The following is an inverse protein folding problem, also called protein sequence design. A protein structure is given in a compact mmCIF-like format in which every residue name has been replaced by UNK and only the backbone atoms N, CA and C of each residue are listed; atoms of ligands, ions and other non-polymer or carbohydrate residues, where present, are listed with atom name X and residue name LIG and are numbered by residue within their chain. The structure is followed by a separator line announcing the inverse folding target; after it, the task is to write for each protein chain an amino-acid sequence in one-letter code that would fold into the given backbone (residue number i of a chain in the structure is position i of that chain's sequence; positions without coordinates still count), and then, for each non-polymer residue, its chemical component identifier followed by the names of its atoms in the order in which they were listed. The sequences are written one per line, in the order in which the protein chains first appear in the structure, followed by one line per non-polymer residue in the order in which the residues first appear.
data_IF_594877087455
#
_entry.id   IF_594877087455
#
_cell.length_a   1.000
_cell.length_b   1.000
_cell.length_c   1.000
_cell.angle_alpha   90.00
_cell.angle_beta   90.00
_cell.angle_gamma   90.00
#
_symmetry.space_group_name_H-M   'P 1'
#
loop_
_entity.id
_entity.type
_entity.pdbx_description
1 polymer ?
#
# COMPACT_ATOMS: atom_id res chain seq x y z
N UNK A 1 -5.36 2.78 24.71
CA UNK A 1 -5.67 2.57 25.97
C UNK A 1 -6.61 2.12 26.33
N UNK A 2 -7.64 2.61 25.41
CA UNK A 2 -9.23 1.95 25.67
C UNK A 2 -9.68 0.60 24.53
N UNK A 3 -9.00 0.15 23.81
CA UNK A 3 -9.37 -0.56 22.97
C UNK A 3 -8.59 -2.06 24.32
N UNK A 4 -7.12 -2.32 24.37
CA UNK A 4 -7.19 -3.06 25.47
C UNK A 4 -7.80 -2.99 26.76
N UNK A 5 -8.61 -1.92 27.15
CA UNK A 5 -9.55 -2.13 28.14
C UNK A 5 -11.30 -2.61 27.57
N UNK A 6 -11.46 -2.11 26.46
CA UNK A 6 -12.48 -2.96 25.58
C UNK A 6 -12.40 -4.69 25.37
N UNK A 7 -10.94 -5.32 25.53
CA UNK A 7 -11.07 -6.33 24.85
C UNK A 7 -10.94 -6.99 26.44
N UNK A 8 -10.05 -6.58 27.36
CA UNK A 8 -10.15 -7.46 28.68
C UNK A 8 -12.06 -7.51 29.21
N UNK A 9 -12.51 -6.25 28.79
CA UNK A 9 -13.92 -6.37 29.48
C UNK A 9 -15.17 -7.28 28.90
N UNK A 10 -14.82 -7.34 27.08
CA UNK A 10 -15.32 -8.40 26.71
C UNK A 10 -14.97 -9.79 27.23
N UNK A 11 -14.01 -10.00 27.48
CA UNK A 11 -13.25 -11.36 27.98
C UNK A 11 -13.90 -11.70 29.51
N UNK A 12 -14.38 -10.90 30.16
CA UNK A 12 -14.90 -10.84 31.22
C UNK A 12 -16.45 -11.22 31.19
N UNK A 13 -16.86 -11.01 30.14
CA UNK A 13 -18.19 -11.17 29.91
C UNK A 13 -18.90 -12.80 29.82
N UNK A 14 -19.96 -13.43 30.91
CA UNK A 14 -20.26 -14.65 30.24
C UNK A 14 -21.13 -14.82 29.12
N UNK A 15 -21.48 -16.16 29.24
CA UNK A 15 -22.21 -16.25 27.66
C UNK A 15 -23.60 -15.62 27.43
N UNK A 16 -24.29 -15.60 28.83
CA UNK A 16 -25.54 -15.30 28.75
C UNK A 16 -25.17 -13.36 28.66
N UNK A 17 -24.68 -12.33 29.47
CA UNK A 17 -24.37 -11.32 28.29
C UNK A 17 -23.81 -10.85 27.77
N UNK A 18 -23.09 -12.26 26.67
CA UNK A 18 -23.02 -11.46 25.44
C UNK A 18 -23.96 -11.65 24.66
N UNK A 19 -25.04 -12.36 25.08
CA UNK A 19 -26.18 -12.49 24.62
C UNK A 19 -27.11 -11.41 24.50
N UNK A 20 -27.42 -10.74 25.77
CA UNK A 20 -27.81 -9.88 25.95
C UNK A 20 -27.47 -7.97 25.56
N UNK A 21 -26.03 -8.85 24.64
CA UNK A 21 -25.81 -7.61 23.56
C UNK A 21 -25.55 -7.54 22.54
N UNK A 22 -26.78 -8.27 21.64
CA UNK A 22 -26.82 -8.80 20.42
C UNK A 22 -27.66 -7.43 19.62
N UNK A 23 -28.48 -7.29 20.23
CA UNK A 23 -29.81 -6.13 19.98
C UNK A 23 -28.79 -4.99 20.17
N UNK A 24 -27.90 -4.68 20.95
CA UNK A 24 -27.15 -3.07 20.53
C UNK A 24 -26.13 -3.62 19.69
N UNK A 25 -25.83 -4.74 19.51
CA UNK A 25 -24.92 -5.35 18.60
C UNK A 25 -25.12 -4.58 16.86
N UNK A 26 -26.53 -5.62 16.65
CA UNK A 26 -27.35 -5.55 15.61
C UNK A 26 -27.79 -4.19 15.28
N UNK A 27 -27.64 -2.80 16.24
CA UNK A 27 -28.27 -1.49 16.16
C UNK A 27 -27.05 -0.98 15.64
N UNK A 28 -25.78 -1.00 16.24
CA UNK A 28 -24.76 -0.46 15.85
C UNK A 28 -23.84 -0.98 14.10
N UNK A 29 -24.68 -2.41 14.04
CA UNK A 29 -24.12 -2.97 12.82
C UNK A 29 -25.26 -2.53 11.36
N UNK A 30 -26.01 -1.79 12.09
CA UNK A 30 -27.09 -0.98 10.98
C UNK A 30 -27.13 -0.68 9.87
N UNK A 31 -26.96 -1.32 8.26
CA UNK A 31 -26.52 -0.27 7.70
C UNK A 31 -27.18 0.90 7.08
N UNK A 32 -27.98 1.42 7.83
CA UNK A 32 -28.15 2.97 7.91
C UNK A 32 -27.43 3.87 8.12
N UNK A 33 -26.00 3.33 9.34
CA UNK A 33 -25.00 3.73 9.86
C UNK A 33 -23.74 3.78 8.90
N UNK A 34 -23.86 3.11 7.56
CA UNK A 34 -22.78 2.80 6.95
C UNK A 34 -22.82 4.76 6.66
N UNK A 35 -21.32 4.96 6.24
CA UNK A 35 -20.87 6.50 6.07
C UNK A 35 -21.51 6.25 4.27
N UNK A 36 -22.12 7.26 3.83
CA UNK A 36 -22.32 7.35 2.69
C UNK A 36 -20.99 7.09 1.78
N UNK A 37 -20.46 6.43 0.94
CA UNK A 37 -19.00 6.59 -0.13
C UNK A 37 -19.41 7.99 -0.93
N UNK A 38 -20.27 8.77 -0.81
CA UNK A 38 -20.60 9.99 -2.14
C UNK A 38 -20.16 11.19 -1.30
N UNK A 39 -20.57 11.34 -0.22
CA UNK A 39 -19.67 12.56 1.38
C UNK A 39 -18.21 12.41 1.01
N UNK A 40 -17.94 12.98 0.33
CA UNK A 40 -16.72 13.70 -0.40
C UNK A 40 -15.75 13.59 1.06
N UNK A 41 -14.75 12.59 1.11
CA UNK A 41 -13.68 12.53 1.85
C UNK A 41 -12.74 13.66 2.39
N UNK A 42 -12.76 14.80 1.50
CA UNK A 42 -12.09 15.74 1.50
C UNK A 42 -11.87 16.84 2.35
N UNK A 43 -12.55 17.28 3.43
CA UNK A 43 -13.03 17.93 3.82
C UNK A 43 -13.44 17.66 5.66
N UNK A 44 -13.36 16.70 5.91
CA UNK A 44 -13.93 16.47 7.21
C UNK A 44 -12.91 15.60 8.25
N UNK A 45 -12.40 16.74 9.00
CA UNK A 45 -11.85 16.32 10.22
C UNK A 45 -12.46 14.95 10.61
N UNK A 46 -12.06 14.03 10.39
CA UNK A 46 -12.69 12.46 10.59
C UNK A 46 -13.52 12.62 11.82
N UNK A 47 -14.90 12.56 10.47
CA UNK A 47 -15.93 12.26 11.85
C UNK A 47 -16.11 11.44 12.77
N UNK A 48 -16.09 11.72 14.10
CA UNK A 48 -15.73 10.95 15.36
C UNK A 48 -17.18 9.52 15.24
N UNK A 49 -18.28 9.84 14.45
CA UNK A 49 -18.89 8.63 14.45
C UNK A 49 -18.41 6.85 13.40
N UNK A 50 -17.19 7.59 12.72
CA UNK A 50 -16.42 6.46 11.95
C UNK A 50 -15.63 5.62 12.33
N UNK A 51 -14.72 6.40 13.47
CA UNK A 51 -14.10 6.20 14.43
C UNK A 51 -14.60 4.88 14.99
N UNK A 52 -15.82 5.38 15.56
CA UNK A 52 -16.50 4.93 17.14
C UNK A 52 -17.31 3.85 16.26
N UNK A 53 -17.82 3.72 14.80
CA UNK A 53 -18.72 2.82 14.25
C UNK A 53 -17.26 1.41 14.13
N UNK A 54 -16.58 1.71 13.25
CA UNK A 54 -15.69 0.83 13.34
C UNK A 54 -14.93 0.04 14.69
N UNK A 55 -15.04 0.81 15.91
CA UNK A 55 -14.76 0.13 16.99
C UNK A 55 -16.01 -0.34 17.65
N UNK A 56 -17.13 -0.51 17.01
CA UNK A 56 -18.37 -1.28 17.72
C UNK A 56 -18.61 -2.40 16.59
N UNK A 57 -17.96 -2.48 15.35
CA UNK A 57 -18.13 -3.46 14.74
C UNK A 57 -17.26 -4.74 14.88
N UNK A 58 -15.80 -3.64 15.70
CA UNK A 58 -14.88 -5.11 15.77
C UNK A 58 -15.46 -5.62 17.03
N UNK A 59 -15.91 -4.81 18.29
CA UNK A 59 -16.45 -5.09 19.46
C UNK A 59 -18.09 -6.26 19.41
N UNK A 60 -18.31 -6.10 17.89
CA UNK A 60 -19.62 -7.22 17.60
C UNK A 60 -19.11 -8.20 17.39
N UNK A 61 -17.86 -8.15 16.00
CA UNK A 61 -17.64 -9.28 15.79
C UNK A 61 -16.73 -10.17 16.94
N UNK A 62 -15.61 -9.77 17.84
CA UNK A 62 -15.37 -10.26 19.55
C UNK A 62 -16.28 -10.48 20.46
N UNK A 63 -17.45 -10.24 20.34
CA UNK A 63 -18.56 -10.71 21.36
C UNK A 63 -19.22 -11.70 20.33
N UNK A 64 -19.23 -11.74 19.44
CA UNK A 64 -20.10 -12.91 18.54
C UNK A 64 -18.87 -14.19 18.29
N UNK A 65 -17.85 -14.01 18.20
CA UNK A 65 -16.83 -15.02 18.03
C UNK A 65 -16.26 -15.89 19.44
N UNK A 66 -17.06 -15.14 20.66
CA UNK A 66 -16.27 -16.11 21.89
C UNK A 66 -17.82 -16.41 22.17
N UNK A 67 -18.96 -16.50 22.02
CA UNK A 67 -20.22 -16.69 22.15
C UNK A 67 -20.18 -18.25 21.75
N UNK A 68 -19.56 -19.21 22.69
CA UNK A 68 -20.00 -20.57 22.86
C UNK A 68 -21.57 -21.07 22.04
N UNK A 69 -22.54 -20.40 22.55
CA UNK A 69 -23.95 -20.94 22.09
C UNK A 69 -24.36 -20.37 20.62
N UNK A 70 -23.82 -19.18 19.44
CA UNK A 70 -23.83 -19.41 18.59
C UNK A 70 -22.66 -20.29 17.36
N UNK A 71 -23.75 -21.30 17.15
CA UNK A 71 -23.24 -21.90 15.86
C UNK A 71 -23.83 -21.03 15.13
N UNK A 72 -22.91 -20.56 14.24
CA UNK A 72 -22.73 -19.43 13.02
C UNK A 72 -24.21 -19.77 12.10
N UNK A 73 -25.00 -20.92 11.98
CA UNK A 73 -26.07 -20.77 11.35
C UNK A 73 -27.30 -20.42 12.29
N UNK A 74 -27.26 -19.91 13.43
CA UNK A 74 -28.55 -19.68 13.95
C UNK A 74 -28.86 -17.55 13.71
N UNK A 75 -27.74 -17.06 13.23
CA UNK A 75 -27.88 -15.38 13.07
C UNK A 75 -27.48 -15.56 11.51
N UNK A 76 -28.43 -15.52 10.16
CA UNK A 76 -27.96 -15.45 9.14
C UNK A 76 -28.00 -14.22 8.86
N UNK A 77 -28.31 -13.24 9.79
CA UNK A 77 -28.80 -11.59 9.21
C UNK A 77 -27.76 -11.12 9.88
N UNK A 78 -26.66 -11.55 10.49
CA UNK A 78 -25.76 -10.67 11.47
C UNK A 78 -24.08 -10.68 10.42
N UNK A 79 -24.50 -11.72 9.20
CA UNK A 79 -22.85 -11.79 8.51
C UNK A 79 -23.40 -10.57 7.11
N UNK A 80 -24.03 -10.67 7.17
CA UNK A 80 -24.49 -9.38 5.76
C UNK A 80 -24.12 -8.44 6.08
N UNK A 81 -24.46 -7.79 8.21
CA UNK A 81 -24.41 -6.69 8.72
C UNK A 81 -22.71 -6.45 8.55
N UNK A 82 -22.22 -7.56 9.25
CA UNK A 82 -20.68 -7.35 9.51
C UNK A 82 -19.64 -7.25 7.72
N UNK A 83 -19.87 -8.04 7.02
CA UNK A 83 -20.16 -7.57 5.75
C UNK A 83 -19.89 -6.53 4.85
N UNK A 84 -21.40 -5.53 5.48
CA UNK A 84 -21.22 -4.18 4.68
C UNK A 84 -20.30 -3.21 5.39
N UNK A 85 -19.73 -3.31 6.71
CA UNK A 85 -18.40 -3.14 7.53
C UNK A 85 -17.41 -3.30 7.16
N UNK A 86 -17.13 -4.63 6.45
CA UNK A 86 -15.99 -4.87 5.98
C UNK A 86 -15.66 -4.31 4.58
N UNK A 87 -16.65 -4.39 3.94
CA UNK A 87 -16.79 -4.07 2.20
C UNK A 87 -16.72 -2.26 2.71
N UNK A 88 -16.83 -1.48 3.53
CA UNK A 88 -16.85 -0.13 4.01
C UNK A 88 -15.42 0.14 3.84
N UNK A 89 -14.68 -1.35 4.76
CA UNK A 89 -13.23 -0.77 5.31
C UNK A 89 -12.03 -1.24 3.67
N UNK A 90 -13.13 -2.22 2.96
CA UNK A 90 -12.53 -2.15 1.52
C UNK A 90 -12.79 -1.38 0.31
N UNK A 91 -13.48 -0.31 0.71
CA UNK A 91 -13.68 0.78 -0.19
C UNK A 91 -13.22 1.98 0.31
N UNK A 92 -12.94 2.11 1.78
CA UNK A 92 -12.65 3.49 2.46
C UNK A 92 -10.74 2.99 2.18
N UNK A 93 -10.39 1.97 2.08
CA UNK A 93 -9.00 0.78 1.65
C UNK A 93 -8.49 1.34 0.33
N UNK A 94 -9.80 1.58 -0.66
CA UNK A 94 -9.74 2.16 -2.08
C UNK A 94 -9.65 3.52 -2.07
N UNK A 95 -10.08 4.24 -1.49
CA UNK A 95 -10.51 6.05 -1.99
C UNK A 95 -9.57 6.37 -1.09
N UNK A 96 -9.21 6.68 -0.26
CA UNK A 96 -8.22 7.10 0.60
C UNK A 96 -7.16 5.74 1.12
N UNK A 97 -6.17 5.61 0.83
CA UNK A 97 -5.16 4.40 1.50
C UNK A 97 -4.37 4.99 2.83
N UNK A 98 -4.19 6.14 2.72
CA UNK A 98 -3.10 6.35 4.10
C UNK A 98 -4.53 7.32 5.38
N UNK A 99 -5.65 6.80 4.79
CA UNK A 99 -6.57 6.94 6.25
C UNK A 99 -6.70 5.59 5.69
N UNK A 100 -6.96 4.61 5.18
CA UNK A 100 -7.41 2.68 5.25
C UNK A 100 -6.01 2.26 6.22
N UNK A 101 -4.45 2.42 6.01
CA UNK A 101 -4.14 1.87 7.07
C UNK A 101 -3.88 1.86 8.31
N UNK A 102 -4.40 3.08 8.75
CA UNK A 102 -4.93 3.36 10.49
C UNK A 102 -6.06 2.50 10.65
N UNK A 103 -7.08 2.71 10.11
CA UNK A 103 -8.22 1.39 9.79
C UNK A 103 -7.60 -0.03 9.91
N UNK A 104 -7.08 -0.38 9.73
CA UNK A 104 -6.05 -1.59 8.97
C UNK A 104 -5.44 -2.08 10.49
N UNK A 105 -4.24 -1.11 10.82
CA UNK A 105 -3.69 -1.01 12.11
C UNK A 105 -4.34 -1.10 13.30
N UNK A 106 -5.67 -0.60 13.60
CA UNK A 106 -7.02 -0.65 14.85
C UNK A 106 -7.75 -1.80 14.77
N UNK A 107 -7.61 -2.62 13.36
CA UNK A 107 -8.71 -3.75 13.72
C UNK A 107 -7.11 -5.13 13.85
N UNK A 108 -6.31 -4.79 13.51
CA UNK A 108 -5.55 -5.41 13.46
C UNK A 108 -5.40 -5.63 15.30
N UNK A 109 -5.01 -4.26 15.85
CA UNK A 109 -4.67 -4.21 17.74
C UNK A 109 -6.08 -4.78 18.09
N UNK A 110 -7.21 -4.93 17.67
CA UNK A 110 -8.66 -5.00 18.11
C UNK A 110 -8.40 -7.07 17.63
N UNK A 111 -7.55 -7.55 17.28
CA UNK A 111 -7.86 -9.39 17.33
C UNK A 111 -8.33 -9.61 16.26
N UNK A 112 -8.50 -8.54 15.23
CA UNK A 112 -8.89 -9.14 13.52
C UNK A 112 -8.42 -10.32 13.43
N UNK A 113 -6.82 -10.60 13.21
CA UNK A 113 -6.52 -11.78 12.49
C UNK A 113 -7.15 -12.62 13.54
N UNK A 114 -6.60 -13.25 14.49
CA UNK A 114 -7.24 -13.97 15.13
C UNK A 114 -8.70 -14.58 15.41
N UNK A 115 -9.44 -13.73 14.81
CA UNK A 115 -10.79 -13.47 15.03
C UNK A 115 -11.12 -14.24 13.73
N UNK A 116 -10.79 -14.24 12.76
CA UNK A 116 -10.82 -14.61 11.28
C UNK A 116 -10.86 -15.54 10.99
N UNK A 117 -9.60 -16.24 11.57
CA UNK A 117 -9.29 -17.79 11.75
C UNK A 117 -9.93 -18.41 12.71
N UNK A 118 -10.71 -18.13 13.50
CA UNK A 118 -11.33 -18.74 14.68
C UNK A 118 -12.47 -19.34 14.23
N UNK A 119 -13.26 -18.13 13.25
CA UNK A 119 -14.65 -17.63 12.51
C UNK A 119 -13.92 -18.83 11.11
N UNK A 120 -13.36 -18.96 10.12
CA UNK A 120 -12.97 -19.83 9.19
C UNK A 120 -13.76 -21.14 9.85
N UNK A 121 -12.91 -21.74 11.32
CA UNK A 121 -13.31 -23.28 11.59
C UNK A 121 -14.36 -23.53 12.17
N UNK A 122 -15.95 -22.19 12.05
CA UNK A 122 -17.17 -22.29 12.32
C UNK A 122 -18.50 -21.67 11.08
N UNK A 123 -17.41 -21.17 10.22
CA UNK A 123 -18.39 -20.69 9.26
C UNK A 123 -18.76 -21.38 8.00
N UNK A 124 -20.03 -21.35 7.17
CA UNK A 124 -20.21 -22.00 6.15
C UNK A 124 -19.51 -21.38 4.75
N UNK A 125 -19.37 -22.41 4.12
CA UNK A 125 -18.54 -22.35 2.66
C UNK A 125 -18.69 -21.33 1.94
N UNK A 126 -20.09 -20.81 2.03
CA UNK A 126 -20.66 -19.57 1.14
C UNK A 126 -19.61 -18.24 1.83
N UNK A 127 -19.29 -18.17 3.59
CA UNK A 127 -18.59 -16.97 3.22
C UNK A 127 -17.46 -16.99 3.78
N UNK A 128 -16.68 -18.12 3.06
CA UNK A 128 -14.87 -18.24 2.97
C UNK A 128 -14.56 -17.66 1.90
N UNK A 129 -15.01 -17.26 0.82
CA UNK A 129 -14.80 -16.40 -0.19
C UNK A 129 -14.28 -14.90 -0.06
N UNK A 130 -15.56 -14.43 1.39
CA UNK A 130 -15.48 -12.78 1.70
C UNK A 130 -14.15 -13.02 2.67
N UNK A 131 -13.66 -13.83 3.38
CA UNK A 131 -12.58 -14.09 4.16
C UNK A 131 -11.33 -14.05 3.56
N UNK A 132 -11.07 -14.94 2.70
CA UNK A 132 -10.58 -14.45 1.17
C UNK A 132 -9.92 -13.55 0.73
N UNK A 133 -11.23 -12.77 0.61
CA UNK A 133 -11.30 -11.43 0.11
C UNK A 133 -10.79 -10.36 0.95
N UNK A 134 -10.67 -10.85 2.60
CA UNK A 134 -10.21 -9.70 3.15
C UNK A 134 -8.66 -10.38 3.88
N UNK A 135 -8.38 -11.39 3.77
CA UNK A 135 -7.18 -11.17 4.00
C UNK A 135 -6.09 -10.95 2.70
N UNK A 136 -6.32 -11.45 1.47
CA UNK A 136 -6.12 -11.02 -0.26
C UNK A 136 -5.93 -9.40 -0.46
N UNK A 137 -7.68 -9.16 -0.65
CA UNK A 137 -7.75 -7.99 -1.46
C UNK A 137 -7.40 -6.19 -0.18
N UNK A 138 -7.50 -6.76 1.20
CA UNK A 138 -7.58 -6.02 2.42
C UNK A 138 -6.20 -5.75 3.09
N UNK A 139 -5.85 -6.81 3.51
CA UNK A 139 -5.00 -6.84 4.39
C UNK A 139 -3.54 -6.85 3.48
N UNK A 140 -3.15 -7.51 2.63
CA UNK A 140 -2.11 -7.70 2.04
C UNK A 140 -1.50 -6.62 1.17
N UNK A 141 -2.25 -5.65 0.86
CA UNK A 141 -1.82 -4.29 -0.14
C UNK A 141 -1.61 -3.17 1.56
N UNK A 142 -1.99 -3.25 2.28
CA UNK A 142 -1.89 -2.77 4.05
C UNK A 142 -0.51 -3.52 4.21
N UNK A 143 0.49 -4.04 3.82
CA UNK A 143 1.74 -4.31 4.24
C UNK A 143 2.43 -3.57 3.62
N UNK A 144 2.14 -2.46 2.67
CA UNK A 144 3.04 -1.26 2.80
C UNK A 144 3.19 -0.54 3.37
N UNK A 145 2.74 -0.69 4.66
CA UNK A 145 2.76 0.30 6.20
C UNK A 145 2.94 0.13 7.06
N UNK A 146 4.30 0.31 7.91
CA UNK A 146 5.30 0.47 8.89
C UNK A 146 4.36 -0.16 9.99
N UNK A 147 3.81 0.33 10.46
CA UNK A 147 2.42 0.11 12.01
C UNK A 147 2.66 -0.97 11.21
N UNK A 148 1.09 -1.32 10.69
CA UNK A 148 0.73 -2.27 9.99
C UNK A 148 1.36 -3.51 10.02
N UNK A 149 2.95 -3.57 9.00
CA UNK A 149 3.75 -4.40 9.11
C UNK A 149 4.06 -5.16 10.45
N UNK A 150 4.38 -4.40 11.53
CA UNK A 150 4.85 -4.75 13.03
C UNK A 150 3.27 -5.25 13.68
N UNK A 151 2.76 -3.97 13.58
CA UNK A 151 1.07 -5.25 14.09
C UNK A 151 1.10 -6.61 13.08
N UNK A 152 0.96 -6.55 12.19
CA UNK A 152 0.84 -8.20 12.14
C UNK A 152 1.69 -9.21 12.14
N UNK A 153 3.02 -8.68 12.45
CA UNK A 153 3.74 -9.73 13.35
C UNK A 153 3.38 -10.04 14.40
N UNK A 154 2.84 -9.25 15.40
CA UNK A 154 2.55 -9.50 16.68
C UNK A 154 0.95 -10.51 16.59
N UNK A 155 0.11 -10.12 15.44
CA UNK A 155 -1.05 -10.82 15.13
C UNK A 155 -0.51 -12.23 14.70
N UNK A 156 0.53 -12.42 14.00
CA UNK A 156 0.55 -13.72 13.65
C UNK A 156 1.40 -14.58 14.41
N UNK A 157 2.08 -14.27 15.62
CA UNK A 157 2.16 -15.22 17.33
C UNK A 157 1.19 -15.05 17.63
N UNK A 158 0.14 -14.36 17.77
CA UNK A 158 -0.86 -14.51 18.93
C UNK A 158 -1.61 -15.84 17.74
N UNK A 159 -1.59 -15.82 16.61
CA UNK A 159 -2.54 -17.24 15.72
C UNK A 159 -1.66 -17.97 15.19
N UNK A 160 -0.68 -18.39 15.64
CA UNK A 160 0.26 -19.55 15.57
C UNK A 160 -0.32 -20.85 15.23
N UNK A 161 -0.64 -20.93 16.84
CA UNK A 161 -1.25 -22.44 17.24
C UNK A 161 -2.65 -22.57 16.60
N UNK A 162 -3.31 -21.87 16.59
CA UNK A 162 -4.81 -21.52 15.87
C UNK A 162 -4.75 -21.94 14.09
N UNK A 163 -3.78 -21.43 13.51
CA UNK A 163 -3.60 -21.51 11.93
C UNK A 163 -3.42 -22.58 11.74
N UNK A 164 -2.32 -23.63 12.77
CA UNK A 164 -2.03 -24.77 12.72
C UNK A 164 -3.14 -26.09 12.90
N UNK A 165 -4.37 -25.56 12.69
CA UNK A 165 -5.43 -26.64 13.25
C UNK A 165 -5.65 -27.10 11.68
N UNK A 166 -5.90 -28.31 12.01
CA UNK A 166 -6.65 -29.18 11.10
C UNK A 166 -7.80 -29.14 9.97
N UNK A 167 -8.93 -28.06 10.95
CA UNK A 167 -10.15 -27.60 10.62
C UNK A 167 -9.44 -26.68 9.39
N UNK A 168 -8.17 -25.19 10.15
CA UNK A 168 -8.24 -24.48 9.51
C UNK A 168 -7.51 -24.46 8.09
N UNK A 169 -6.39 -25.77 7.96
CA UNK A 169 -5.58 -26.16 7.00
C UNK A 169 -6.59 -26.82 5.65
N UNK A 170 -7.46 -26.92 5.88
CA UNK A 170 -8.42 -27.62 5.06
C UNK A 170 -9.22 -26.61 4.49
N UNK A 171 -9.80 -25.48 4.99
CA UNK A 171 -10.15 -24.85 4.27
C UNK A 171 -9.78 -23.91 3.37
N UNK A 172 -10.85 -23.11 2.56
CA UNK A 172 -10.74 -22.54 1.25
C UNK A 172 -9.86 -21.46 1.73
N UNK A 173 -10.05 -21.24 2.35
CA UNK A 173 -8.91 -19.44 3.34
C UNK A 173 -7.53 -19.57 3.33
N UNK A 174 -7.18 -21.03 3.30
CA UNK A 174 -5.89 -21.53 3.70
C UNK A 174 -4.84 -20.96 2.95
N UNK A 175 -5.34 -21.05 1.41
CA UNK A 175 -3.96 -20.66 0.50
C UNK A 175 -4.13 -19.45 0.56
N UNK A 176 -4.92 -18.04 0.82
CA UNK A 176 -4.90 -16.76 0.92
C UNK A 176 -4.22 -16.36 2.04
N UNK A 177 -4.21 -17.23 2.96
CA UNK A 177 -3.71 -17.03 4.57
C UNK A 177 -2.21 -17.44 4.42
N UNK A 178 -1.35 -18.70 3.70
CA UNK A 178 -0.08 -18.82 3.17
C UNK A 178 0.22 -17.94 2.44
N UNK A 179 -0.36 -17.21 1.50
CA UNK A 179 0.06 -15.77 0.73
C UNK A 179 0.16 -14.61 1.59
N UNK A 180 -0.50 -14.30 2.76
CA UNK A 180 -0.78 -13.02 2.92
C UNK A 180 0.50 -13.07 4.16
N UNK A 181 0.71 -14.53 4.72
CA UNK A 181 2.20 -14.97 5.62
C UNK A 181 3.47 -14.98 5.14
N UNK A 182 3.26 -15.38 3.49
CA UNK A 182 4.46 -14.96 3.15
C UNK A 182 4.96 -13.78 2.34
N UNK A 183 4.32 -13.42 2.36
CA UNK A 183 4.31 -11.61 1.97
C UNK A 183 4.73 -11.03 3.38
N UNK A 184 3.98 -11.25 4.50
CA UNK A 184 4.25 -9.98 5.21
C UNK A 184 5.89 -10.83 6.05
N UNK A 185 5.74 -11.80 6.03
CA UNK A 185 7.39 -12.23 6.76
C UNK A 185 8.51 -11.61 5.41
N UNK A 186 7.68 -11.48 4.20
CA UNK A 186 9.08 -10.52 3.55
C UNK A 186 9.51 -9.27 3.84
N UNK A 187 7.87 -8.77 4.13
CA UNK A 187 7.94 -7.13 4.29
C UNK A 187 8.51 -7.23 5.63
N UNK A 188 8.81 -7.73 6.96
CA UNK A 188 8.99 -8.02 8.12
C UNK A 188 10.97 -8.24 7.92
N UNK A 189 11.14 -9.06 7.23
CA UNK A 189 12.36 -9.17 6.96
C UNK A 189 12.96 -8.26 6.33
N UNK A 190 12.23 -7.37 5.24
CA UNK A 190 12.71 -6.17 4.79
C UNK A 190 12.86 -4.64 5.99
N UNK A 191 12.12 -4.73 6.78
CA UNK A 191 11.61 -4.18 7.79
C UNK A 191 13.10 -4.09 8.59
N UNK A 192 13.48 -5.24 9.23
CA UNK A 192 14.46 -5.38 10.07
C UNK A 192 15.95 -4.87 9.29
N UNK A 193 15.83 -5.56 8.06
CA UNK A 193 17.24 -4.73 7.18
C UNK A 193 16.69 -3.26 6.96
N UNK A 194 15.80 -2.77 6.84
CA UNK A 194 16.14 -1.24 6.81
C UNK A 194 16.45 -0.71 7.80
N UNK A 195 15.79 -0.86 9.15
CA UNK A 195 15.84 -0.79 10.41
C UNK A 195 17.59 -0.79 11.27
N UNK A 196 18.24 -2.06 10.34
CA UNK A 196 19.61 -1.92 11.24
C UNK A 196 20.27 -1.24 10.47
N UNK A 197 19.77 -1.31 8.80
CA UNK A 197 20.45 -0.26 8.41
C UNK A 197 20.55 1.30 8.70
N UNK A 198 20.13 1.85 9.68
CA UNK A 198 19.45 3.08 10.14
C UNK A 198 18.43 3.82 8.71
N UNK A 199 18.08 4.97 9.65
CA UNK A 199 17.26 6.05 8.06
C UNK A 199 18.37 6.51 7.51
N UNK A 200 18.13 6.39 5.87
CA UNK A 200 18.78 6.99 4.97
C UNK A 200 18.49 7.95 5.20
N UNK A 201 19.67 8.91 5.77
CA UNK A 201 19.70 10.34 5.88
C UNK A 201 19.87 11.48 4.78
N UNK A 202 20.53 10.45 4.16
CA UNK A 202 20.84 11.05 2.62
C UNK A 202 19.92 11.62 1.69
N UNK A 203 20.19 12.90 1.77
CA UNK A 203 18.89 13.51 0.41
C UNK A 203 20.17 13.45 -1.02
N UNK A 204 19.11 13.29 -2.01
CA UNK A 204 19.76 13.75 -3.12
C UNK A 204 19.55 15.36 -4.07
N UNK A 205 20.24 15.64 -4.34
CA UNK A 205 20.20 17.12 -5.03
C UNK A 205 18.53 16.94 -6.14
N UNK A 206 17.76 17.59 -5.73
CA UNK A 206 16.57 17.69 -7.11
C UNK A 206 16.90 17.54 -8.43
N UNK A 207 17.93 19.26 -8.92
CA UNK A 207 18.50 19.70 -9.93
C UNK A 207 19.30 18.13 -10.17
N UNK A 208 18.79 17.60 -11.71
CA UNK A 208 19.22 16.58 -12.37
C UNK A 208 20.09 16.61 -13.00
N UNK A 209 20.62 18.09 -13.42
CA UNK A 209 22.49 18.16 -13.51
C UNK A 209 22.95 17.82 -12.40
N UNK A 210 22.84 17.51 -10.92
CA UNK A 210 23.42 17.25 -9.54
C UNK A 210 23.35 16.02 -9.47
N UNK A 211 24.20 15.39 -9.23
CA UNK A 211 24.35 14.13 -8.22
C UNK A 211 24.81 13.52 -7.02
N UNK A 212 24.86 14.96 -6.40
CA UNK A 212 25.12 15.23 -5.08
C UNK A 212 24.10 14.82 -4.10
N UNK A 213 24.48 13.35 -3.47
CA UNK A 213 23.91 12.98 -2.27
C UNK A 213 24.58 13.22 -0.83
N UNK A 214 24.20 13.24 0.18
CA UNK A 214 24.48 13.48 1.38
C UNK A 214 23.67 13.83 2.87
N UNK A 215 23.90 14.10 3.75
CA UNK A 215 22.84 14.07 4.74
C UNK A 215 22.14 15.38 4.79
N UNK A 216 20.74 14.97 5.48
CA UNK A 216 19.54 15.91 5.01
C UNK A 216 20.22 17.62 5.50
N UNK A 217 21.21 17.97 6.58
CA UNK A 217 21.42 18.85 6.91
C UNK A 217 22.33 19.62 5.93
N UNK A 218 22.63 18.99 4.91
CA UNK A 218 23.69 19.68 3.53
C UNK A 218 22.66 20.25 3.18
N UNK A 219 21.08 19.81 2.68
CA UNK A 219 20.40 19.92 1.78
C UNK A 219 19.40 21.18 1.93
N UNK A 220 19.54 22.42 1.12
CA UNK A 220 17.97 23.26 1.59
C UNK A 220 16.82 23.06 1.00
N UNK A 221 15.61 23.20 1.17
CA UNK A 221 14.46 22.87 0.78
C UNK A 221 14.39 23.76 0.01
N UNK A 222 13.20 23.86 -1.41
CA UNK A 222 12.36 24.90 -1.89
C UNK A 222 11.23 25.62 -0.80
N UNK A 223 11.59 26.94 -0.55
CA UNK A 223 10.37 27.53 0.30
C UNK A 223 9.18 27.78 0.21
N UNK A 224 8.94 26.89 -1.60
CA UNK A 224 7.56 27.19 -1.87
C UNK A 224 6.88 25.91 -1.86
N UNK A 225 7.29 24.68 -2.31
CA UNK A 225 6.40 23.93 -2.37
C UNK A 225 7.24 22.39 -1.23
N UNK A 226 8.35 23.50 -0.46
CA UNK A 226 8.62 22.27 0.52
C UNK A 226 9.46 20.77 0.18
N UNK A 227 9.36 20.70 -0.70
CA UNK A 227 8.81 19.10 -1.17
C UNK A 227 10.54 18.36 -1.97
N UNK A 228 10.80 19.51 -2.79
CA UNK A 228 11.94 20.00 -3.75
C UNK A 228 13.42 20.03 -2.46
N UNK A 229 14.31 19.59 -2.67
CA UNK A 229 15.80 19.88 -1.63
C UNK A 229 17.06 19.92 -2.88
N UNK A 230 17.59 20.50 -2.76
CA UNK A 230 18.83 21.37 -3.36
C UNK A 230 20.18 21.30 -2.08
N UNK A 231 21.35 20.99 -2.75
CA UNK A 231 22.92 21.04 -2.18
C UNK A 231 23.20 22.86 -2.20
N UNK A 232 22.48 23.54 -2.98
CA UNK A 232 23.32 24.43 -3.40
C UNK A 232 22.26 25.84 -3.94
N UNK A 233 22.45 26.93 -3.49
CA UNK A 233 21.28 27.53 -4.02
C UNK A 233 21.46 28.57 -5.78
N UNK A 234 22.55 27.68 -6.57
CA UNK A 234 22.34 27.54 -7.69
C UNK A 234 21.70 26.06 -8.44
N UNK A 235 21.69 24.83 -7.72
CA UNK A 235 21.24 24.23 -7.70
C UNK A 235 19.40 24.40 -7.83
N UNK A 236 18.85 25.06 -7.29
CA UNK A 236 18.00 25.55 -6.79
C UNK A 236 17.15 26.67 -8.03
N UNK A 237 18.55 27.25 -8.36
CA UNK A 237 17.94 28.43 -9.68
C UNK A 237 17.83 27.59 -11.13
N UNK A 238 18.85 26.84 -11.05
CA UNK A 238 18.77 25.47 -12.51
C UNK A 238 17.58 25.19 -12.41
N UNK A 239 17.28 24.61 -11.40
CA UNK A 239 16.37 23.59 -11.35
C UNK A 239 14.85 24.55 -11.76
N UNK A 240 15.12 25.19 -11.06
CA UNK A 240 13.66 26.59 -11.50
C UNK A 240 13.64 27.08 -12.59
N UNK A 241 14.63 27.19 -13.58
CA UNK A 241 14.36 27.08 -15.01
C UNK A 241 14.23 26.03 -15.62
N UNK A 242 14.46 24.94 -15.07
CA UNK A 242 14.62 23.37 -16.09
C UNK A 242 13.11 23.58 -16.16
N UNK A 243 11.98 23.78 -15.29
CA UNK A 243 10.73 23.41 -14.62
C UNK A 243 9.84 23.22 -13.76
N UNK A 244 10.92 23.51 -12.48
CA UNK A 244 10.54 23.56 -11.22
C UNK A 244 9.35 24.35 -10.69
N UNK A 245 9.73 26.05 -11.62
CA UNK A 245 8.75 26.84 -11.54
C UNK A 245 7.18 26.60 -11.60
N UNK A 246 6.93 25.61 -12.78
CA UNK A 246 5.58 25.39 -13.13
C UNK A 246 5.05 24.03 -12.32
N UNK A 247 6.08 23.78 -11.76
CA UNK A 247 5.42 22.24 -10.65
C UNK A 247 5.97 22.78 -9.36
N UNK A 248 5.97 23.54 -8.96
CA UNK A 248 6.09 24.19 -7.68
C UNK A 248 4.75 24.25 -6.52
N UNK A 249 3.90 25.15 -7.66
CA UNK A 249 2.66 25.24 -7.39
C UNK A 249 1.70 24.17 -7.11
N UNK A 250 1.76 22.70 -7.94
CA UNK A 250 1.12 21.87 -8.06
C UNK A 250 1.64 20.73 -6.71
N UNK A 251 2.84 20.86 -6.57
CA UNK A 251 3.39 20.29 -5.73
C UNK A 251 3.13 20.85 -3.91
N UNK A 252 3.02 22.17 -3.87
CA UNK A 252 2.50 22.61 -2.74
C UNK A 252 0.99 22.01 -2.10
N UNK A 253 0.40 22.33 -3.67
CA UNK A 253 -1.28 22.04 -3.44
C UNK A 253 -0.97 20.17 -3.19
N UNK A 254 -0.21 19.85 -3.56
CA UNK A 254 -0.30 18.36 -3.32
C UNK A 254 -0.08 18.15 -1.72
N UNK A 255 1.00 18.45 -1.35
CA UNK A 255 1.95 18.69 -0.19
C UNK A 255 0.86 19.04 1.38
N UNK A 256 -0.21 20.16 0.33
CA UNK A 256 -1.33 20.58 1.58
C UNK A 256 -2.58 19.25 1.65
N UNK A 257 -3.11 18.63 -0.15
CA UNK A 257 -4.21 18.29 0.46
C UNK A 257 -4.09 16.75 0.22
N UNK A 258 -3.09 16.39 0.06
CA UNK A 258 -2.45 14.75 0.70
C UNK A 258 -2.46 14.51 1.69
N UNK A 259 -3.23 13.58 2.01
CA UNK A 259 -2.74 12.38 3.27
C UNK A 259 -1.61 12.22 3.70
N UNK A 260 -0.64 12.23 2.36
CA UNK A 260 0.77 12.12 2.84
C UNK A 260 1.16 13.18 3.55
N UNK A 261 0.54 14.26 4.04
CA UNK A 261 1.28 15.56 4.46
C UNK A 261 0.81 14.98 6.38
N UNK A 262 -0.23 14.40 6.77
CA UNK A 262 -0.35 13.28 7.39
C UNK A 262 0.63 12.60 8.01
N UNK A 263 1.11 11.80 7.23
CA UNK A 263 2.16 10.38 7.34
C UNK A 263 3.51 10.86 7.96
N UNK A 264 3.49 10.41 9.03
CA UNK A 264 4.74 10.60 9.60
C UNK A 264 6.20 10.22 8.85
N UNK A 265 7.11 11.15 9.30
CA UNK A 265 8.28 11.33 8.16
C UNK A 265 9.30 9.90 8.24
N UNK A 266 9.32 9.20 9.28
CA UNK A 266 9.55 7.71 9.44
C UNK A 266 9.07 6.63 8.30
N UNK A 267 7.52 6.65 8.21
CA UNK A 267 6.50 5.58 7.09
C UNK A 267 7.04 6.31 5.86
N UNK A 268 7.27 7.45 5.59
CA UNK A 268 7.32 8.04 4.41
C UNK A 268 8.70 7.24 3.27
N UNK A 269 9.85 7.35 4.76
CA UNK A 269 11.05 6.82 4.40
C UNK A 269 11.05 5.16 3.95
N UNK A 270 10.02 4.78 5.12
CA UNK A 270 9.88 3.51 5.24
C UNK A 270 9.66 3.01 3.65
N UNK A 271 8.19 3.83 3.47
CA UNK A 271 7.69 3.20 1.89
C UNK A 271 8.64 3.54 0.50
N UNK A 272 8.63 4.56 0.45
CA UNK A 272 10.40 4.68 -0.19
C UNK A 272 11.36 3.39 -0.33
N UNK A 273 11.83 3.25 0.56
CA UNK A 273 12.63 1.98 0.59
C UNK A 273 12.31 0.64 0.18
N UNK A 274 11.06 0.68 0.58
CA UNK A 274 10.10 -0.51 0.17
C UNK A 274 10.04 -0.59 -1.05
N UNK A 275 9.77 0.33 -1.61
CA UNK A 275 9.09 1.07 -3.30
C UNK A 275 11.00 0.34 -4.21
N UNK A 276 12.01 1.31 -3.45
CA UNK A 276 13.05 0.71 -4.28
C UNK A 276 13.38 -0.90 -4.03
N UNK A 277 13.47 -1.02 -2.69
CA UNK A 277 13.63 -2.79 -2.68
C UNK A 277 12.87 -3.71 -3.84
N UNK A 278 11.91 -3.27 -4.13
CA UNK A 278 10.69 -4.29 -5.09
C UNK A 278 11.23 -3.53 -6.08
N UNK A 279 11.57 -2.48 -6.86
CA UNK A 279 12.05 -1.92 -7.94
C UNK A 279 13.40 -2.80 -8.19
N UNK A 280 14.51 -3.23 -7.26
CA UNK A 280 15.50 -3.83 -7.97
C UNK A 280 15.35 -5.32 -7.90
N UNK A 281 14.58 -5.92 -7.01
CA UNK A 281 14.53 -7.51 -7.36
C UNK A 281 12.83 -7.39 -8.77
N UNK A 282 12.81 -6.46 -9.17
CA UNK A 282 11.66 -6.82 -10.69
C UNK A 282 12.53 -6.08 -11.65
N UNK A 283 13.33 -5.42 -11.20
CA UNK A 283 13.98 -4.30 -12.37
C UNK A 283 14.34 -4.54 -13.51
N UNK A 284 14.91 -6.40 -13.81
CA UNK A 284 14.60 -7.16 -15.04
C UNK A 284 13.29 -6.84 -16.33
N UNK A 285 12.18 -7.35 -15.11
CA UNK A 285 11.24 -7.27 -15.90
C UNK A 285 10.76 -6.22 -15.83
N UNK A 286 10.53 -4.90 -15.27
CA UNK A 286 10.04 -3.60 -15.58
C UNK A 286 11.07 -3.01 -16.82
N UNK A 287 12.46 -3.30 -17.02
CA UNK A 287 13.11 -2.53 -17.89
C UNK A 287 12.62 -3.60 -19.29
N UNK A 288 12.41 -4.74 -19.19
CA UNK A 288 12.14 -5.71 -20.47
C UNK A 288 10.70 -5.18 -20.72
N UNK A 289 9.60 -5.04 -20.10
CA UNK A 289 8.29 -4.41 -20.45
C UNK A 289 7.95 -2.70 -20.72
N UNK A 290 9.24 -2.17 -20.42
CA UNK A 290 9.00 -1.03 -20.66
C UNK A 290 9.95 -1.05 -22.45
N UNK A 291 10.86 -1.42 -22.82
CA UNK A 291 11.05 -1.86 -24.11
C UNK A 291 10.37 -2.28 -25.09
N UNK A 292 8.93 -3.10 -24.81
CA UNK A 292 8.46 -3.92 -24.95
C UNK A 292 7.20 -2.79 -25.38
N UNK A 293 6.92 -2.11 -24.39
CA UNK A 293 5.68 -0.66 -24.25
C UNK A 293 6.18 0.02 -25.20
N UNK A 294 7.77 0.83 -26.03
CA UNK A 294 7.98 2.10 -26.21
C UNK A 294 8.70 1.38 -27.55
N UNK A 295 8.62 -0.09 -28.14
CA UNK A 295 8.37 -0.31 -29.20
C UNK A 295 6.77 -0.33 -29.53
N UNK A 296 5.63 -0.86 -28.84
CA UNK A 296 4.10 -0.56 -29.17
C UNK A 296 4.10 0.77 -29.58
N UNK A 297 4.67 1.52 -28.81
CA UNK A 297 4.12 3.53 -28.65
C UNK A 297 5.32 4.20 -29.04
N UNK A 298 6.41 4.40 -29.93
CA UNK A 298 7.12 5.04 -30.24
C UNK A 298 7.07 6.04 -29.95
N UNK A 299 8.05 7.04 -29.32
CA UNK A 299 8.38 7.97 -28.87
C UNK A 299 7.38 8.54 -27.38
N UNK A 300 7.09 7.70 -26.99
CA UNK A 300 6.35 7.62 -25.43
C UNK A 300 6.79 6.96 -24.69
N UNK A 301 7.87 7.87 -23.65
CA UNK A 301 8.11 7.35 -22.43
C UNK A 301 6.88 6.64 -21.80
N UNK A 302 7.82 5.27 -21.17
CA UNK A 302 6.80 4.57 -20.29
C UNK A 302 6.85 5.00 -18.80
N UNK A 303 6.17 4.73 -17.93
CA UNK A 303 6.63 4.94 -16.42
C UNK A 303 5.71 3.89 -16.00
N UNK A 304 6.43 3.18 -14.81
CA UNK A 304 6.28 1.73 -14.16
C UNK A 304 5.84 1.84 -12.88
N UNK A 305 4.49 1.81 -12.35
CA UNK A 305 4.10 1.58 -11.47
C UNK A 305 3.28 0.67 -10.89
N UNK A 306 3.99 0.14 -9.22
CA UNK A 306 3.89 -0.58 -8.15
C UNK A 306 2.38 -0.30 -7.98
N UNK A 307 1.60 -1.60 -8.01
CA UNK A 307 0.39 -1.92 -7.62
C UNK A 307 0.49 -3.24 -6.47
N UNK A 308 0.59 -2.38 -5.37
CA UNK A 308 0.22 -3.17 -4.29
C UNK A 308 -0.83 -4.09 -3.75
N UNK A 309 -2.21 -3.83 -4.50
CA UNK A 309 -3.34 -4.30 -4.32
C UNK A 309 -3.19 -5.91 -4.81
N UNK A 310 -2.67 -5.80 -5.75
CA UNK A 310 -2.00 -7.58 -5.89
C UNK A 310 -1.07 -8.16 -4.98
N UNK A 311 -1.67 -9.78 -4.25
CA UNK A 311 -0.58 -10.28 -3.40
C UNK A 311 -0.19 -11.66 -4.49
N UNK A 312 -0.66 -11.97 -5.94
CA UNK A 312 -0.14 -12.93 -6.63
C UNK A 312 0.94 -12.31 -7.22
N UNK A 313 2.04 -11.89 -6.27
CA UNK A 313 3.54 -11.06 -6.91
C UNK A 313 2.85 -9.23 -6.98
N UNK A 314 3.87 -8.86 -7.00
CA UNK A 314 4.08 -7.29 -7.21
C UNK A 314 3.17 -7.20 -8.63
N UNK A 315 2.34 -6.54 -9.01
CA UNK A 315 1.94 -6.18 -10.20
C UNK A 315 2.55 -4.96 -10.59
N UNK A 316 3.39 -4.70 -11.78
CA UNK A 316 4.26 -3.42 -12.45
C UNK A 316 3.21 -2.98 -13.86
N UNK A 317 2.49 -2.16 -13.58
CA UNK A 317 1.78 -1.28 -14.93
C UNK A 317 2.63 -1.00 -15.46
N UNK A 318 2.37 -0.56 -16.67
CA UNK A 318 3.10 0.20 -17.13
C UNK A 318 2.86 1.80 -18.01
N UNK A 319 2.49 2.72 -17.77
CA UNK A 319 1.30 3.55 -18.17
C UNK A 319 2.27 5.34 -19.36
N UNK A 320 2.06 5.39 -20.20
CA UNK A 320 2.33 6.42 -21.01
C UNK A 320 2.23 7.61 -20.28
N UNK A 321 3.59 8.38 -20.19
CA UNK A 321 3.98 9.73 -19.60
C UNK A 321 3.31 10.44 -20.65
N UNK A 322 1.78 10.91 -20.11
CA UNK A 322 1.22 12.31 -21.27
C UNK A 322 1.63 13.52 -20.44
N UNK A 323 2.15 14.54 -21.33
CA UNK A 323 2.34 15.96 -21.14
C UNK A 323 3.76 15.99 -20.42
N UNK A 324 4.11 15.35 -20.16
CA UNK A 324 5.74 15.59 -19.84
C UNK A 324 6.58 15.20 -21.02
N UNK A 325 6.98 16.50 -21.45
CA UNK A 325 8.21 16.85 -22.47
C UNK A 325 9.19 16.49 -21.71
N UNK A 326 10.27 15.42 -22.11
CA UNK A 326 11.10 15.15 -21.89
C UNK A 326 12.30 16.18 -22.43
N UNK A 327 12.33 17.55 -21.80
CA UNK A 327 13.15 18.53 -21.87
C UNK A 327 14.24 17.94 -21.13
N UNK A 328 15.19 17.52 -21.85
CA UNK A 328 16.39 17.08 -21.60
C UNK A 328 17.30 16.64 -19.85
N UNK A 329 16.29 16.95 -18.94
CA UNK A 329 16.60 15.95 -17.28
C UNK A 329 15.61 15.86 -16.84
N UNK A 330 16.19 14.02 -16.62
CA UNK A 330 15.43 12.99 -16.56
C UNK A 330 14.60 12.68 -15.92
N UNK A 331 13.65 11.56 -15.41
CA UNK A 331 12.58 11.40 -14.84
C UNK A 331 13.26 10.95 -12.85
N UNK A 332 13.76 11.68 -12.48
CA UNK A 332 13.29 11.58 -10.72
C UNK A 332 12.48 12.50 -10.19
N UNK A 333 11.87 13.77 -10.52
CA UNK A 333 10.64 14.11 -10.19
C UNK A 333 9.10 13.68 -10.58
N UNK A 334 9.28 12.25 -11.43
CA UNK A 334 8.25 11.60 -11.56
C UNK A 334 7.40 10.79 -10.70
N UNK A 335 8.54 10.95 -9.72
CA UNK A 335 7.71 9.83 -8.40
C UNK A 335 7.15 10.80 -7.31
N UNK A 336 6.91 12.49 -7.57
CA UNK A 336 5.81 13.13 -6.76
C UNK A 336 4.65 13.36 -7.92
N UNK A 337 5.32 13.33 -8.72
CA UNK A 337 4.27 13.99 -10.07
C UNK A 337 3.06 12.98 -10.86
N UNK A 338 3.77 11.66 -10.90
CA UNK A 338 2.69 10.63 -11.67
C UNK A 338 1.51 10.83 -10.82
N UNK A 339 1.34 10.62 -9.76
CA UNK A 339 0.48 10.70 -8.60
C UNK A 339 -0.51 12.20 -9.37
N UNK A 340 -0.25 13.12 -10.37
CA UNK A 340 -0.90 13.97 -10.37
C UNK A 340 -1.37 13.69 -12.32
N UNK A 341 -0.24 13.13 -12.67
CA UNK A 341 -0.70 13.62 -14.00
C UNK A 341 -1.10 12.17 -14.21
N UNK A 342 -1.86 10.82 -13.64
CA UNK A 342 -2.82 9.59 -13.74
C UNK A 342 -4.21 9.61 -13.64
N UNK A 343 -3.73 10.78 -12.47
CA UNK A 343 -5.35 11.07 -12.13
C UNK A 343 -5.93 9.99 -10.89
N UNK A 344 -5.35 9.22 -10.78
CA UNK A 344 -6.11 7.22 -10.17
C UNK A 344 -5.90 7.45 -8.97
N UNK A 345 -7.21 7.29 -7.76
CA UNK A 345 -6.88 7.40 -6.13
C UNK A 345 -6.41 6.43 -5.54
N UNK A 346 -5.70 5.37 -6.62
CA UNK A 346 -5.15 4.06 -6.23
C UNK A 346 -3.64 3.72 -5.61
N UNK A 347 -3.47 3.18 -4.75
CA UNK A 347 -1.60 2.39 -4.19
C UNK A 347 -1.09 2.27 -5.26
N UNK A 348 -0.94 3.00 -6.58
CA UNK A 348 0.16 3.49 -7.42
C UNK A 348 0.83 4.15 -6.99
N UNK A 349 2.45 3.55 -6.70
CA UNK A 349 3.74 4.22 -6.23
C UNK A 349 4.58 4.37 -7.79
N UNK A 350 4.71 4.99 -8.71
CA UNK A 350 5.04 5.46 -9.82
C UNK A 350 6.61 5.86 -9.55
N UNK A 351 6.96 4.98 -10.60
CA UNK A 351 8.50 4.69 -10.74
C UNK A 351 8.50 5.76 -11.99
N UNK A 352 9.16 6.99 -12.41
CA UNK A 352 9.73 6.94 -13.66
C UNK A 352 11.28 6.28 -13.18
N UNK A 353 11.43 5.07 -14.56
CA UNK A 353 12.46 4.62 -15.16
C UNK A 353 13.27 5.27 -14.56
N UNK A 354 14.16 4.37 -14.14
CA UNK A 354 15.75 4.89 -13.07
C UNK A 354 17.25 5.59 -14.55
N UNK A 355 17.70 5.86 -13.66
CA UNK A 355 19.07 6.88 -14.74
C UNK A 355 19.36 6.71 -16.05
N UNK A 356 19.00 5.62 -16.43
CA UNK A 356 19.00 4.97 -17.94
C UNK A 356 18.46 6.47 -18.04
N UNK A 357 19.08 7.11 -19.36
CA UNK A 357 18.75 7.95 -20.56
C UNK A 357 17.65 7.78 -21.12
N UNK A 358 17.23 8.47 -21.77
CA UNK A 358 15.99 7.92 -22.33
C UNK A 358 16.38 7.62 -23.76
N UNK A 359 18.27 8.14 -24.12
CA UNK A 359 18.89 7.27 -25.38
C UNK A 359 18.86 5.51 -25.16
N UNK A 360 19.31 5.62 -23.89
CA UNK A 360 19.78 3.73 -23.92
C UNK A 360 18.66 3.21 -24.21
N UNK A 361 16.98 3.58 -23.58
CA UNK A 361 15.66 3.08 -23.82
C UNK A 361 15.39 3.09 -25.42
N UNK A 362 15.72 3.81 -25.94
CA UNK A 362 15.47 4.51 -27.90
C UNK A 362 16.47 3.65 -28.59
N UNK A 363 17.51 3.08 -27.82
CA UNK A 363 19.10 2.56 -28.23
C UNK A 363 18.38 0.80 -28.14
N UNK A 364 17.80 0.18 -27.11
CA UNK A 364 17.18 -1.12 -26.80
C UNK A 364 16.04 -1.14 -27.67
N UNK A 365 15.42 -0.35 -28.07
CA UNK A 365 13.87 -0.40 -28.61
C UNK A 365 14.05 -0.92 -30.17
N UNK A 366 15.33 0.04 -30.50
CA UNK A 366 16.01 0.35 -32.16
C UNK A 366 16.39 -1.07 -32.39
N UNK A 367 17.63 -1.88 -31.33
CA UNK A 367 17.83 -2.58 -31.56
C UNK A 367 16.97 -4.12 -31.18
N UNK A 368 16.07 -3.96 -30.36
CA UNK A 368 15.16 -5.37 -30.70
C UNK A 368 14.17 -5.36 -31.98
N UNK A 369 13.83 -4.16 -32.55
CA UNK A 369 13.00 -3.96 -33.65
C UNK A 369 14.13 -4.38 -35.04
N UNK A 370 15.34 -3.92 -34.88
CA UNK A 370 15.90 -4.86 -36.03
C UNK A 370 16.05 -5.76 -35.98
N UNK A 371 16.76 -6.25 -34.85
CA UNK A 371 17.18 -7.74 -34.63
C UNK A 371 16.11 -8.69 -34.70
N UNK A 372 14.47 -7.96 -34.51
CA UNK A 372 13.52 -9.03 -34.46
C UNK A 372 13.32 -10.11 -33.11
N UNK A 373 13.76 -9.32 -31.86
CA UNK A 373 14.17 -10.21 -30.80
C UNK A 373 12.60 -10.64 -30.37
N UNK A 374 12.63 -11.53 -30.29
CA UNK A 374 11.17 -12.17 -28.98
C UNK A 374 11.58 -11.57 -27.85
N UNK A 375 10.46 -11.94 -26.93
CA UNK A 375 9.74 -11.09 -25.65
C UNK A 375 11.70 -11.62 -24.72
N UNK A 376 11.50 -13.19 -24.69
CA UNK A 376 12.43 -14.13 -24.16
C UNK A 376 14.24 -13.67 -24.37
N UNK A 377 14.22 -13.38 -25.31
CA UNK A 377 15.27 -12.98 -25.95
C UNK A 377 16.01 -11.21 -25.36
N UNK A 378 14.87 -10.66 -25.53
CA UNK A 378 14.98 -8.94 -24.96
C UNK A 378 15.35 -9.39 -23.60
N UNK A 379 13.95 -9.94 -22.70
CA UNK A 379 14.98 -10.24 -21.38
C UNK A 379 16.64 -10.79 -21.04
N UNK A 380 16.80 -11.55 -22.23
CA UNK A 380 18.09 -12.01 -21.75
C UNK A 380 19.21 -10.57 -22.29
N UNK A 381 18.96 -9.96 -23.22
CA UNK A 381 19.96 -8.62 -23.66
C UNK A 381 19.18 -7.49 -21.83
N UNK A 382 18.57 -7.30 -21.62
CA UNK A 382 17.93 -6.62 -20.39
C UNK A 382 19.21 -6.84 -19.10
N UNK A 383 18.80 -8.37 -19.49
CA UNK A 383 19.73 -9.18 -18.04
C UNK A 383 21.21 -8.69 -17.71
N UNK A 384 21.56 -9.22 -19.04
CA UNK A 384 23.27 -8.86 -19.51
C UNK A 384 23.52 -7.83 -19.61
N UNK A 385 22.81 -6.68 -20.06
CA UNK A 385 22.98 -4.88 -20.11
C UNK A 385 23.22 -4.53 -18.40
N UNK A 386 22.14 -4.75 -17.44
CA UNK A 386 21.96 -4.63 -16.20
C UNK A 386 23.25 -5.20 -15.59
N UNK A 387 23.59 -6.60 -15.85
CA UNK A 387 24.84 -7.03 -15.13
C UNK A 387 26.37 -5.96 -15.34
N UNK A 388 26.37 -6.35 -16.42
CA UNK A 388 27.30 -5.34 -17.00
C UNK A 388 27.53 -4.04 -16.63
N UNK A 389 26.66 -3.38 -16.32
CA UNK A 389 26.68 -2.11 -16.26
C UNK A 389 26.53 -1.66 -14.94
N UNK A 390 25.73 -2.11 -14.05
CA UNK A 390 25.28 -2.20 -12.76
C UNK A 390 23.58 -1.18 -12.60
N UNK A 391 23.66 -0.55 -13.96
CA UNK A 391 22.52 0.29 -14.11
C UNK A 391 21.10 -0.46 -14.88
#
# INVERSE_FOLDING_TARGET
MEIARLRDMVDSLTDDQSIGLLPVIFANLDPAFLPSTDAGLDNVETPPPLVDNAFKMLFALHVVIRSPMYPFGTTPDLWPRLFLWMEVLTLHSDSSIAVGYRWTLRALQAGLLPHLISLVEGIDAAYENDVDHLLVKVLAPMLVYYPVIVEMASSFEETHTRSQSDAFSRSRCYPAWITLKALAHDRLWFLDAWEAAGRPSSLRCHNLQCNTTGSRNLFRRCAGCCTAAYCTPECQRNDWRAGHREQCGRLLEYHNQVVYSRMGHRQKSFIRALINHDYERSRVEIYSAAVRFMIANPGIAPVAIFNYKQVDGLEIILHPMRGYLPDRAGGRLAMQMAWIAVGHPDPFVIFPFGPMSPTVYDGLARIAMRSQLTPEEMEVLVRDLIETTGE
#
